data_IF_818070841081
#
_entry.id   IF_818070841081
#
_cell.length_a   1.000
_cell.length_b   1.000
_cell.length_c   1.000
_cell.angle_alpha   90.00
_cell.angle_beta   90.00
_cell.angle_gamma   90.00
#
_symmetry.space_group_name_H-M   'P 1'
#
loop_
_entity.id
_entity.type
_entity.pdbx_description
1 polymer ?
#
# COMPACT_ATOMS: atom_id res chain seq x y z
N UNK A 1 -1.56 45.33 -37.66
CA UNK A 1 -1.17 44.40 -36.73
C UNK A 1 -2.08 42.97 -37.57
N UNK A 2 -0.64 42.14 -37.35
CA UNK A 2 -1.21 40.60 -38.38
C UNK A 2 -1.47 39.60 -37.38
N UNK A 3 -3.13 39.46 -37.37
CA UNK A 3 -2.82 37.88 -36.35
C UNK A 3 -2.01 36.76 -37.29
N UNK A 4 -1.34 35.97 -36.96
CA UNK A 4 -1.38 34.85 -36.81
C UNK A 4 -2.44 33.46 -36.56
N UNK A 5 -2.80 32.58 -37.46
CA UNK A 5 -3.91 31.71 -37.33
C UNK A 5 -2.64 30.14 -37.24
N UNK A 6 -2.99 29.73 -35.68
CA UNK A 6 -2.34 28.70 -36.22
C UNK A 6 -3.25 27.35 -36.26
N UNK A 7 -2.87 26.71 -37.11
CA UNK A 7 -3.49 25.19 -37.39
C UNK A 7 -3.02 24.00 -36.92
N UNK A 8 -3.94 23.15 -36.65
CA UNK A 8 -3.49 22.06 -36.03
C UNK A 8 -3.13 20.89 -36.92
N UNK A 9 -2.35 20.61 -36.51
CA UNK A 9 -1.50 18.75 -37.34
C UNK A 9 -2.15 17.74 -36.45
N UNK A 10 -2.82 17.23 -37.15
CA UNK A 10 -3.58 15.99 -37.25
C UNK A 10 -2.63 14.72 -37.53
N UNK A 11 -1.82 14.06 -36.75
CA UNK A 11 -0.84 12.93 -36.94
C UNK A 11 -2.24 11.85 -37.05
N UNK A 12 -2.14 10.84 -37.94
CA UNK A 12 -3.05 9.47 -38.17
C UNK A 12 -2.42 8.44 -37.61
N UNK A 13 -2.45 7.63 -36.44
CA UNK A 13 -2.31 6.65 -36.28
C UNK A 13 -2.61 5.51 -37.15
N UNK A 14 -1.63 4.59 -37.75
CA UNK A 14 -1.33 3.68 -38.66
C UNK A 14 -1.32 2.28 -37.61
N UNK A 15 -2.47 1.56 -37.05
CA UNK A 15 -2.06 -0.22 -36.85
C UNK A 15 -1.18 -0.42 -38.14
N UNK A 16 -0.25 -1.44 -37.47
CA UNK A 16 -0.06 -2.52 -37.68
C UNK A 16 0.46 -3.34 -37.28
N UNK A 17 -0.56 -4.89 -37.70
CA UNK A 17 -0.89 -6.01 -37.19
C UNK A 17 0.02 -6.58 -37.79
N UNK A 18 0.62 -7.50 -37.02
CA UNK A 18 1.72 -8.62 -37.79
C UNK A 18 1.59 -9.65 -36.81
N UNK A 19 0.66 -10.83 -37.16
CA UNK A 19 0.57 -11.88 -36.63
C UNK A 19 1.57 -13.19 -37.08
N UNK A 20 2.51 -13.35 -36.50
CA UNK A 20 3.94 -14.46 -36.58
C UNK A 20 2.93 -16.07 -35.66
N UNK A 21 2.24 -16.79 -36.90
CA UNK A 21 2.30 -18.27 -36.11
C UNK A 21 2.87 -19.11 -36.80
N UNK A 22 3.96 -19.72 -35.15
CA UNK A 22 4.53 -20.75 -35.71
C UNK A 22 4.23 -21.76 -34.78
N UNK A 23 4.04 -23.14 -35.54
CA UNK A 23 4.00 -24.60 -35.58
C UNK A 23 5.08 -24.95 -35.34
N UNK A 24 4.91 -25.73 -34.21
CA UNK A 24 6.05 -26.75 -33.67
C UNK A 24 5.54 -28.09 -33.16
N UNK A 25 5.42 -29.10 -34.29
CA UNK A 25 4.92 -30.67 -34.59
C UNK A 25 5.97 -31.38 -33.40
N UNK A 26 5.64 -32.05 -33.13
CA UNK A 26 5.76 -33.31 -32.11
C UNK A 26 6.53 -34.24 -32.85
N UNK A 27 7.54 -35.12 -31.97
CA UNK A 27 8.13 -36.74 -31.97
C UNK A 27 9.25 -36.55 -30.86
N UNK A 28 8.34 -38.01 -30.04
CA UNK A 28 8.13 -39.33 -30.46
C UNK A 28 9.28 -40.10 -29.70
N UNK A 29 8.52 -40.85 -28.76
CA UNK A 29 9.45 -42.25 -28.47
C UNK A 29 10.41 -42.62 -27.28
N UNK A 30 10.10 -43.02 -26.07
CA UNK A 30 10.45 -44.59 -25.93
C UNK A 30 11.35 -44.79 -24.97
N UNK A 31 10.92 -46.01 -24.29
CA UNK A 31 11.06 -47.15 -23.00
C UNK A 31 12.38 -47.29 -22.63
N UNK A 32 12.33 -47.35 -21.16
CA UNK A 32 12.49 -49.03 -20.79
C UNK A 32 12.66 -48.73 -19.24
N UNK A 33 13.21 -49.32 -18.25
CA UNK A 33 12.15 -50.47 -17.95
C UNK A 33 12.41 -50.60 -16.27
N UNK A 34 11.45 -51.46 -15.90
CA UNK A 34 11.75 -51.82 -14.75
C UNK A 34 12.39 -52.38 -13.57
N UNK A 35 12.81 -52.27 -12.37
CA UNK A 35 13.58 -53.95 -11.84
C UNK A 35 13.40 -53.41 -10.65
N UNK A 36 12.17 -54.85 -10.42
CA UNK A 36 11.88 -55.44 -9.02
C UNK A 36 13.31 -55.83 -8.15
N UNK A 37 13.31 -55.93 -6.85
CA UNK A 37 13.80 -56.58 -5.97
C UNK A 37 13.57 -56.63 -4.62
N UNK A 38 12.45 -57.22 -4.10
CA UNK A 38 11.91 -58.14 -3.56
C UNK A 38 13.29 -58.49 -2.14
N UNK A 39 12.02 -58.78 -1.11
CA UNK A 39 12.24 -59.46 0.12
C UNK A 39 13.32 -59.81 0.62
N UNK A 40 13.40 -60.08 2.50
CA UNK A 40 13.25 -60.84 3.00
C UNK A 40 12.89 -60.85 4.52
N UNK A 41 11.64 -61.39 4.72
CA UNK A 41 11.37 -61.40 6.12
C UNK A 41 12.61 -62.37 7.00
N UNK A 42 12.89 -61.97 8.32
CA UNK A 42 12.96 -63.20 9.18
C UNK A 42 12.10 -63.18 10.46
N UNK A 43 10.98 -64.22 10.74
CA UNK A 43 10.30 -64.63 11.90
C UNK A 43 11.47 -65.14 12.74
N UNK A 44 12.10 -64.93 13.91
CA UNK A 44 12.43 -65.90 15.35
C UNK A 44 11.60 -65.99 16.23
N UNK A 45 11.03 -66.86 16.46
CA UNK A 45 10.06 -68.04 17.64
C UNK A 45 10.64 -66.67 19.10
N UNK A 46 9.43 -67.46 19.94
CA UNK A 46 8.93 -67.63 21.51
C UNK A 46 9.98 -67.78 22.37
N UNK A 47 9.85 -67.56 23.26
CA UNK A 47 10.32 -68.45 24.34
C UNK A 47 9.60 -68.24 25.50
N UNK A 48 8.41 -68.71 26.27
CA UNK A 48 7.59 -68.79 27.77
C UNK A 48 8.36 -69.04 28.82
N UNK A 49 8.74 -68.08 30.34
CA UNK A 49 8.55 -69.00 31.16
C UNK A 49 7.93 -67.70 32.86
N UNK A 50 7.46 -67.48 33.53
CA UNK A 50 6.72 -67.15 34.08
C UNK A 50 6.61 -66.15 35.22
N UNK A 51 5.69 -65.32 35.23
CA UNK A 51 5.44 -64.63 36.56
C UNK A 51 6.44 -64.31 37.61
N UNK A 52 5.96 -62.85 38.39
CA UNK A 52 6.62 -62.68 39.38
C UNK A 52 5.11 -61.28 39.55
N UNK A 53 4.50 -61.00 40.62
CA UNK A 53 3.42 -60.04 40.66
C UNK A 53 4.20 -58.81 41.44
N UNK A 54 4.44 -58.11 41.25
CA UNK A 54 4.97 -56.52 41.27
C UNK A 54 3.52 -55.49 41.44
N UNK A 55 2.71 -55.63 42.13
CA UNK A 55 1.58 -54.73 42.16
C UNK A 55 2.26 -53.30 42.30
N UNK A 56 2.47 -52.42 40.98
CA UNK A 56 2.80 -51.20 40.80
C UNK A 56 1.87 -50.36 41.11
N UNK A 57 2.44 -49.62 42.32
CA UNK A 57 1.34 -48.66 42.74
C UNK A 57 1.06 -47.58 41.50
N UNK A 58 -0.16 -47.63 41.26
CA UNK A 58 -0.50 -46.05 40.27
C UNK A 58 0.40 -45.16 40.50
N UNK A 59 0.92 -44.47 40.06
CA UNK A 59 1.26 -43.12 40.35
C UNK A 59 0.28 -42.33 39.49
N UNK A 60 -0.44 -41.06 39.95
CA UNK A 60 -1.29 -40.20 39.57
C UNK A 60 -1.22 -39.84 38.44
N UNK A 61 -1.34 -40.02 37.01
CA UNK A 61 -1.20 -39.67 35.78
C UNK A 61 -1.04 -37.64 36.27
N UNK A 62 -0.20 -37.37 36.01
CA UNK A 62 -0.09 -35.49 36.26
C UNK A 62 -1.18 -35.11 34.85
N UNK A 63 -2.10 -34.63 34.92
CA UNK A 63 -2.67 -33.79 34.18
C UNK A 63 -1.67 -32.71 34.28
N UNK A 64 -1.04 -32.40 32.83
CA UNK A 64 -0.90 -30.89 32.26
C UNK A 64 -2.21 -30.23 32.54
N UNK A 65 -1.72 -28.82 32.86
CA UNK A 65 -2.99 -28.19 32.92
C UNK A 65 -3.03 -27.97 31.33
N UNK A 66 -4.67 -27.96 31.22
CA UNK A 66 -5.35 -27.92 29.88
C UNK A 66 -4.79 -26.44 29.57
N UNK A 67 -4.18 -25.74 28.40
CA UNK A 67 -3.98 -24.83 28.17
C UNK A 67 -5.19 -24.00 27.67
N UNK A 68 -5.35 -23.05 28.28
CA UNK A 68 -7.01 -22.00 28.20
C UNK A 68 -6.91 -22.11 26.15
N UNK A 69 -8.40 -22.06 26.24
CA UNK A 69 -9.02 -22.28 24.74
C UNK A 69 -7.94 -20.88 23.78
N UNK A 70 -8.22 -21.16 22.47
CA UNK A 70 -7.69 -19.93 21.88
C UNK A 70 -8.36 -19.11 21.84
N UNK A 71 -8.56 -17.80 22.18
CA UNK A 71 -9.71 -16.69 22.00
C UNK A 71 -9.27 -16.06 20.73
N UNK A 72 -10.24 -16.17 19.24
CA UNK A 72 -9.79 -15.12 18.38
C UNK A 72 -9.57 -13.54 18.38
N UNK A 73 -8.92 -12.81 17.45
CA UNK A 73 -9.08 -11.63 17.66
C UNK A 73 -8.59 -11.23 16.04
N UNK A 74 -9.08 -9.71 16.65
CA UNK A 74 -8.68 -8.82 15.05
C UNK A 74 -6.84 -8.07 15.31
N UNK A 75 -6.63 -8.18 14.19
CA UNK A 75 -5.60 -7.11 13.46
C UNK A 75 -5.94 -6.17 12.59
N UNK A 76 -5.93 -5.10 12.63
CA UNK A 76 -6.36 -4.09 11.95
C UNK A 76 -5.45 -2.89 11.39
N UNK A 77 -5.66 -2.65 10.05
CA UNK A 77 -4.90 -1.89 9.36
C UNK A 77 -5.27 -0.80 8.82
N UNK A 78 -4.90 0.58 9.20
CA UNK A 78 -5.35 1.66 8.26
C UNK A 78 -4.43 2.39 7.38
N UNK A 79 -4.26 2.25 6.56
CA UNK A 79 -3.82 2.69 4.54
C UNK A 79 -4.05 4.12 4.24
N UNK A 80 -3.06 5.02 4.34
CA UNK A 80 -3.55 6.40 3.44
C UNK A 80 -2.99 6.47 2.48
N UNK A 81 -3.03 7.28 0.85
CA UNK A 81 -2.82 7.46 0.00
C UNK A 81 -1.36 8.44 -0.19
N UNK A 82 -1.11 9.27 -1.57
CA UNK A 82 -0.48 10.05 -1.60
C UNK A 82 -0.32 10.83 -0.65
N UNK A 83 1.12 10.96 0.28
CA UNK A 83 1.46 12.61 0.80
C UNK A 83 2.17 12.98 0.25
N UNK A 84 1.74 13.66 -0.71
CA UNK A 84 2.24 15.06 -1.67
C UNK A 84 2.54 16.21 -1.21
N UNK A 85 3.94 16.43 -0.51
CA UNK A 85 3.89 17.63 -0.07
C UNK A 85 4.57 18.98 -1.06
N UNK A 86 3.76 19.52 -1.37
CA UNK A 86 3.52 20.51 -2.07
C UNK A 86 4.11 21.69 -1.49
N UNK A 87 4.86 22.60 -1.78
CA UNK A 87 5.29 24.26 -0.90
C UNK A 87 4.15 24.93 -0.33
N UNK A 88 2.77 24.94 -0.40
CA UNK A 88 1.47 24.90 -0.15
C UNK A 88 1.73 24.65 1.89
N UNK A 89 2.05 22.76 1.69
CA UNK A 89 1.96 21.89 3.01
C UNK A 89 3.19 22.58 3.76
N UNK A 90 4.58 22.73 2.50
CA UNK A 90 6.10 23.28 3.63
C UNK A 90 5.87 24.11 4.22
N UNK A 91 5.17 24.78 3.21
CA UNK A 91 4.96 27.10 4.08
C UNK A 91 3.72 26.91 5.45
N UNK A 92 2.89 26.14 5.13
CA UNK A 92 1.65 25.57 6.55
C UNK A 92 2.80 24.99 7.92
N UNK A 93 3.55 24.05 7.77
CA UNK A 93 4.21 23.91 8.72
C UNK A 93 5.31 24.94 9.72
N UNK A 94 5.72 26.31 8.80
CA UNK A 94 6.33 27.19 9.79
C UNK A 94 5.62 27.71 10.71
N UNK A 95 6.38 27.82 12.07
CA UNK A 95 6.26 28.44 13.09
C UNK A 95 6.13 30.22 13.51
N UNK A 96 6.13 30.58 14.03
CA UNK A 96 6.39 32.28 14.30
C UNK A 96 7.68 32.05 14.47
N UNK A 97 8.37 31.22 15.54
CA UNK A 97 10.09 31.42 15.51
C UNK A 97 11.00 30.97 14.91
N UNK A 98 10.60 30.46 13.55
CA UNK A 98 10.77 29.95 12.24
C UNK A 98 11.03 28.37 12.87
N UNK A 99 10.76 27.56 13.48
CA UNK A 99 10.79 26.12 13.66
C UNK A 99 9.42 25.79 13.18
N UNK A 100 9.47 24.31 12.44
CA UNK A 100 8.56 23.72 11.60
C UNK A 100 7.74 22.97 12.94
N UNK A 101 6.66 22.31 12.18
CA UNK A 101 6.00 21.68 12.93
C UNK A 101 4.68 21.17 11.73
N UNK A 102 4.76 19.79 12.01
CA UNK A 102 3.78 19.06 10.57
C UNK A 102 2.74 18.41 11.48
N UNK A 103 2.50 18.67 12.75
CA UNK A 103 1.17 17.60 13.80
C UNK A 103 0.40 17.52 12.95
N UNK A 104 -0.37 18.93 13.00
CA UNK A 104 -1.54 19.07 12.31
C UNK A 104 -1.95 18.17 10.92
N UNK A 105 -1.52 17.52 10.35
CA UNK A 105 -1.52 17.17 9.48
C UNK A 105 -2.81 15.72 9.58
N UNK A 106 -2.43 14.89 10.48
CA UNK A 106 -2.91 14.10 11.03
C UNK A 106 -4.08 13.82 12.31
N UNK A 107 -4.55 15.51 12.47
CA UNK A 107 -5.78 15.82 13.33
C UNK A 107 -7.07 15.21 13.37
N UNK A 108 -7.09 15.29 11.97
CA UNK A 108 -8.84 15.09 11.28
C UNK A 108 -9.16 13.55 11.82
N UNK A 109 -7.82 12.64 11.77
CA UNK A 109 -7.44 11.33 11.99
C UNK A 109 -7.06 10.71 13.18
N UNK A 110 -7.12 11.37 14.18
CA UNK A 110 -6.04 10.78 15.24
C UNK A 110 -6.73 9.74 15.81
N UNK A 111 -8.20 9.57 16.10
CA UNK A 111 -8.86 8.99 16.51
C UNK A 111 -8.93 7.35 15.95
N UNK A 112 -8.84 7.65 14.66
CA UNK A 112 -8.34 6.48 13.97
C UNK A 112 -7.40 5.60 13.93
N UNK A 113 -5.98 6.73 13.93
CA UNK A 113 -4.62 6.00 14.55
C UNK A 113 -4.43 5.59 15.74
N UNK A 114 -5.45 5.60 16.68
CA UNK A 114 -5.26 5.58 17.96
C UNK A 114 -5.66 3.87 18.06
N UNK A 115 -6.38 3.36 16.90
CA UNK A 115 -7.07 2.50 17.34
C UNK A 115 -7.09 1.52 16.28
N UNK A 116 -6.08 1.49 15.30
CA UNK A 116 -5.10 0.76 14.37
C UNK A 116 -4.02 0.14 14.70
N UNK A 117 -3.89 -1.22 14.45
CA UNK A 117 -2.47 -2.15 14.84
C UNK A 117 -1.26 -1.49 14.01
N UNK A 118 -1.92 -1.53 12.66
CA UNK A 118 -1.07 -1.26 11.11
C UNK A 118 -1.08 0.32 10.66
N UNK A 119 -0.23 1.07 10.33
CA UNK A 119 -0.69 2.19 10.39
C UNK A 119 0.61 2.56 9.01
N UNK A 120 -0.17 2.32 7.63
CA UNK A 120 0.84 2.93 6.26
C UNK A 120 0.40 4.12 5.73
N UNK A 121 1.45 4.97 5.40
CA UNK A 121 1.46 6.18 4.65
C UNK A 121 2.50 5.87 3.27
N UNK A 122 1.60 6.09 2.21
CA UNK A 122 2.56 6.70 0.86
C UNK A 122 3.39 7.88 1.06
N UNK A 123 4.49 8.08 1.30
CA UNK A 123 5.40 9.13 1.60
C UNK A 123 5.83 9.37 0.06
N UNK A 124 5.07 10.08 -0.45
CA UNK A 124 5.35 10.27 -2.31
C UNK A 124 6.47 11.17 -2.19
N UNK A 125 6.49 12.12 -1.65
CA UNK A 125 8.15 13.46 -1.62
C UNK A 125 9.42 12.66 -1.33
N UNK A 126 10.45 12.80 -1.56
CA UNK A 126 11.35 12.28 -0.62
C UNK A 126 11.84 12.86 0.77
N UNK A 127 12.18 12.95 1.57
CA UNK A 127 13.31 13.07 2.25
C UNK A 127 14.30 13.40 2.32
N UNK A 128 14.88 14.07 1.36
CA UNK A 128 16.25 14.30 0.29
C UNK A 128 17.56 14.88 1.25
N UNK A 129 17.18 15.41 2.51
CA UNK A 129 17.79 16.09 3.37
C UNK A 129 17.49 17.24 3.62
N UNK A 130 17.66 18.42 4.19
CA UNK A 130 16.89 19.70 4.36
C UNK A 130 18.32 20.53 3.92
N UNK A 131 19.34 19.96 4.11
CA UNK A 131 20.89 20.91 3.57
C UNK A 131 20.41 21.19 1.62
N UNK A 132 19.60 20.19 1.44
CA UNK A 132 19.51 20.08 -0.18
C UNK A 132 18.22 21.22 -0.41
N UNK A 133 17.88 21.80 0.58
CA UNK A 133 16.83 23.00 0.37
C UNK A 133 15.46 22.44 -0.30
N UNK A 134 14.59 23.12 0.66
CA UNK A 134 12.82 22.28 0.08
C UNK A 134 12.06 23.05 -1.24
N UNK A 135 11.99 21.80 -1.77
CA UNK A 135 11.46 22.28 -3.05
C UNK A 135 9.85 21.43 -3.50
N UNK A 136 9.00 21.95 -4.20
CA UNK A 136 7.63 21.42 -4.59
C UNK A 136 7.95 20.95 -6.40
N UNK A 137 6.52 20.85 -6.40
CA UNK A 137 7.10 20.63 -8.16
C UNK A 137 7.59 21.17 -8.95
N UNK A 138 8.45 20.62 -10.23
CA UNK A 138 8.15 18.79 -10.52
C UNK A 138 9.53 18.21 -9.65
N UNK A 139 10.15 18.49 -8.81
CA UNK A 139 11.36 17.87 -8.17
C UNK A 139 10.89 18.28 -6.79
N UNK A 140 10.20 17.35 -6.20
CA UNK A 140 10.12 17.61 -5.11
C UNK A 140 11.15 17.00 -4.06
N UNK A 141 11.47 18.04 -2.66
CA UNK A 141 12.51 17.65 -1.87
C UNK A 141 11.65 18.18 0.27
N UNK A 142 11.18 17.34 0.58
CA UNK A 142 10.49 17.58 1.39
C UNK A 142 11.09 17.55 3.39
N UNK A 143 10.86 18.75 3.86
CA UNK A 143 11.07 18.97 5.62
C UNK A 143 11.13 17.37 5.87
N UNK A 144 12.26 16.90 6.82
CA UNK A 144 12.39 15.95 7.78
C UNK A 144 11.62 16.05 9.20
N UNK A 145 11.17 16.96 9.28
CA UNK A 145 9.94 17.09 10.01
C UNK A 145 8.64 16.79 9.78
N UNK A 146 8.64 16.43 8.89
CA UNK A 146 7.38 15.68 8.30
C UNK A 146 6.97 14.62 8.55
N UNK A 147 8.96 13.62 8.45
CA UNK A 147 8.84 12.72 8.96
C UNK A 147 8.55 12.24 10.35
N UNK A 148 9.26 13.08 10.78
CA UNK A 148 8.92 13.21 12.52
C UNK A 148 7.35 13.06 12.83
N UNK A 149 6.46 14.51 12.00
CA UNK A 149 5.24 14.24 12.66
C UNK A 149 4.69 12.99 12.37
N UNK A 150 5.15 11.97 11.32
CA UNK A 150 4.53 11.03 10.88
C UNK A 150 5.10 9.83 11.75
N UNK A 151 5.93 9.62 12.30
CA UNK A 151 6.36 8.61 13.35
C UNK A 151 5.78 9.15 14.95
N UNK A 152 5.46 10.39 15.17
CA UNK A 152 5.17 11.45 16.35
C UNK A 152 3.24 10.33 16.05
N UNK A 153 2.72 10.66 15.34
CA UNK A 153 1.32 10.66 15.02
C UNK A 153 1.26 8.22 14.64
N UNK A 154 2.45 8.04 15.13
CA UNK A 154 2.57 6.35 15.30
C UNK A 154 2.42 5.58 13.98
N UNK A 155 2.53 6.45 13.01
CA UNK A 155 2.62 5.19 11.66
C UNK A 155 3.57 3.98 11.73
N UNK A 156 3.67 3.04 11.55
CA UNK A 156 4.66 1.91 11.48
C UNK A 156 5.02 1.29 10.19
N UNK A 157 4.52 2.29 9.04
CA UNK A 157 4.86 1.37 7.72
C UNK A 157 4.92 2.81 6.72
N UNK A 158 6.30 3.15 6.57
CA UNK A 158 6.37 4.33 5.39
C UNK A 158 6.80 3.50 4.20
N UNK A 159 6.17 4.04 2.69
CA UNK A 159 6.35 3.53 1.87
C UNK A 159 7.00 4.86 0.76
N UNK A 160 8.13 4.53 -0.02
CA UNK A 160 8.90 5.37 -0.76
C UNK A 160 9.13 5.30 -1.91
N UNK A 161 8.71 3.57 -2.52
CA UNK A 161 8.90 3.92 -4.01
C UNK A 161 7.57 4.25 -4.67
N UNK A 162 8.15 5.37 -5.51
CA UNK A 162 7.40 6.59 -6.00
C UNK A 162 8.24 7.05 -7.54
N UNK A 163 7.12 7.59 -7.93
CA UNK A 163 7.89 8.19 -9.38
C UNK A 163 8.78 9.38 -8.86
N UNK A 164 8.80 9.95 -7.46
CA UNK A 164 9.26 10.99 -6.99
C UNK A 164 10.29 11.07 -5.88
N UNK A 165 10.70 9.05 -5.51
CA UNK A 165 11.77 8.61 -5.09
C UNK A 165 13.27 9.21 -5.40
N UNK A 166 13.46 9.56 -6.90
CA UNK A 166 14.31 9.93 -7.35
C UNK A 166 15.02 11.36 -7.47
N UNK A 167 14.16 12.33 -7.24
CA UNK A 167 13.82 13.46 -7.13
C UNK A 167 14.93 14.37 -6.87
N UNK A 168 16.13 13.98 -5.51
CA UNK A 168 17.32 14.61 -4.93
C UNK A 168 18.67 13.56 -5.26
N UNK A 169 18.14 13.02 -6.34
CA UNK A 169 18.87 11.82 -6.54
C UNK A 169 19.53 10.61 -5.55
N UNK A 170 20.60 10.01 -5.88
CA UNK A 170 21.25 9.04 -5.06
C UNK A 170 21.28 9.18 -4.08
N UNK A 171 22.03 10.99 -3.73
CA UNK A 171 22.03 11.79 -2.14
C UNK A 171 20.53 11.76 -1.50
N UNK A 172 19.94 12.17 -2.50
CA UNK A 172 18.42 12.42 -1.00
C UNK A 172 17.91 10.97 -0.98
N UNK A 173 18.38 9.54 -1.58
CA UNK A 173 17.46 7.95 -1.61
C UNK A 173 18.74 7.96 -0.13
N UNK A 174 19.98 8.16 -0.11
CA UNK A 174 20.73 8.00 1.29
C UNK A 174 20.12 8.48 2.27
N UNK A 175 20.07 9.89 2.07
CA UNK A 175 19.56 10.51 3.40
C UNK A 175 17.73 10.25 3.81
N UNK A 176 17.18 10.27 2.85
CA UNK A 176 15.91 9.77 3.43
C UNK A 176 16.12 7.84 4.08
N UNK A 177 16.58 7.48 3.60
CA UNK A 177 17.18 5.99 4.44
C UNK A 177 17.95 6.43 6.01
N UNK A 178 19.04 7.37 5.70
CA UNK A 178 19.88 7.47 6.99
C UNK A 178 18.75 8.57 8.40
N UNK A 179 17.54 9.74 7.94
CA UNK A 179 16.49 9.71 8.36
C UNK A 179 15.76 8.45 9.16
N UNK A 180 14.95 8.07 8.60
CA UNK A 180 14.42 6.71 8.72
C UNK A 180 15.18 5.97 9.57
N UNK A 181 16.44 5.83 9.78
CA UNK A 181 17.27 4.78 10.69
C UNK A 181 16.96 5.99 11.83
N UNK A 182 16.96 6.84 12.18
CA UNK A 182 16.82 7.80 13.51
C UNK A 182 15.23 7.30 14.27
N UNK A 183 14.06 6.82 13.34
CA UNK A 183 12.94 6.41 13.63
C UNK A 183 12.53 4.17 13.75
N UNK A 184 13.84 3.77 14.99
CA UNK A 184 14.00 2.41 14.46
C UNK A 184 12.44 1.76 14.81
N UNK A 185 11.15 2.36 14.91
CA UNK A 185 9.78 1.99 15.14
C UNK A 185 9.14 1.84 13.68
N UNK A 186 9.83 2.80 12.94
CA UNK A 186 9.06 2.96 11.54
C UNK A 186 9.71 1.89 10.68
N UNK A 187 9.02 0.84 10.30
CA UNK A 187 9.37 -0.17 8.83
C UNK A 187 8.69 0.68 7.67
N UNK A 188 10.13 0.85 6.88
CA UNK A 188 10.12 1.37 6.07
C UNK A 188 10.27 0.16 4.71
N UNK A 189 9.38 0.76 3.41
CA UNK A 189 9.63 0.15 2.23
C UNK A 189 10.20 0.45 0.80
N UNK A 190 10.77 -0.14 -0.31
CA UNK A 190 10.61 0.37 -1.52
C UNK A 190 11.96 1.25 -1.85
N UNK A 191 12.92 1.63 -0.71
CA UNK A 191 14.25 1.81 -1.11
C UNK A 191 15.09 1.42 -0.44
N UNK A 192 16.87 1.53 -0.58
CA UNK A 192 17.76 1.12 -0.04
C UNK A 192 18.94 2.08 -0.09
N UNK A 193 19.62 2.57 0.90
CA UNK A 193 20.76 3.21 1.05
C UNK A 193 21.94 2.64 0.00
N UNK A 194 21.89 1.19 -0.25
CA UNK A 194 22.83 0.72 -0.86
C UNK A 194 22.28 -0.01 -2.16
N UNK A 195 23.11 -0.41 -2.99
CA UNK A 195 22.32 -1.53 -4.17
C UNK A 195 22.46 -2.75 -3.95
N UNK A 196 21.18 -3.41 -3.45
CA UNK A 196 20.80 -4.83 -3.41
C UNK A 196 20.22 -5.43 -4.37
N UNK A 197 20.65 -6.73 -5.03
CA UNK A 197 19.80 -6.97 -5.85
C UNK A 197 18.47 -7.86 -5.40
N UNK A 198 19.12 -8.51 -4.18
CA UNK A 198 17.80 -8.93 -3.48
C UNK A 198 17.95 -8.73 -1.77
N UNK A 199 16.67 -7.51 -1.53
CA UNK A 199 17.01 -7.22 -0.32
C UNK A 199 16.01 -8.23 0.08
N UNK A 200 16.20 -8.06 1.40
CA UNK A 200 15.23 -8.98 2.39
C UNK A 200 13.96 -8.13 2.16
N UNK A 201 12.87 -8.95 2.45
CA UNK A 201 11.53 -9.12 2.41
C UNK A 201 11.12 -8.01 3.60
N UNK A 202 10.86 -6.66 3.48
CA UNK A 202 10.77 -6.09 5.08
C UNK A 202 9.01 -6.81 5.84
N UNK A 203 9.13 -7.23 7.09
CA UNK A 203 8.40 -8.09 7.63
C UNK A 203 8.27 -7.04 9.23
N UNK A 204 6.70 -6.73 9.50
CA UNK A 204 6.27 -6.49 10.43
C UNK A 204 5.41 -7.43 11.30
N UNK A 205 5.85 -7.32 12.65
CA UNK A 205 5.20 -8.52 13.29
C UNK A 205 3.90 -7.38 14.20
N UNK A 206 3.00 -7.89 14.29
CA UNK A 206 1.56 -7.88 14.88
C UNK A 206 0.98 -8.49 15.70
N UNK A 207 1.01 -8.27 17.16
CA UNK A 207 0.06 -9.33 17.86
C UNK A 207 0.30 -10.81 17.50
N UNK A 208 1.47 -11.20 17.38
CA UNK A 208 1.92 -12.81 17.10
C UNK A 208 2.03 -12.83 15.64
N UNK A 209 1.33 -12.06 14.44
CA UNK A 209 0.92 -12.28 13.23
C UNK A 209 2.35 -11.74 12.44
N UNK A 210 2.48 -12.13 11.35
CA UNK A 210 3.75 -11.64 10.19
C UNK A 210 3.46 -11.06 9.15
N UNK A 211 3.39 -9.83 8.55
CA UNK A 211 2.99 -8.89 7.26
C UNK A 211 4.68 -8.84 6.38
N UNK A 212 4.11 -9.55 5.57
CA UNK A 212 5.02 -8.80 4.50
C UNK A 212 4.75 -7.52 3.65
N UNK A 213 5.50 -6.35 3.87
CA UNK A 213 5.53 -5.33 3.49
C UNK A 213 6.17 -4.70 2.25
N UNK A 214 5.69 -5.50 0.25
CA UNK A 214 6.02 -5.04 -0.31
C UNK A 214 5.92 -3.86 -1.10
N UNK A 215 6.44 -2.81 -1.42
CA UNK A 215 6.54 -1.40 -2.42
C UNK A 215 7.36 -1.46 -3.33
N UNK A 216 6.53 -0.87 -4.89
CA UNK A 216 6.80 -0.73 -5.80
C UNK A 216 6.56 0.22 -6.57
N UNK A 217 7.51 0.70 -7.45
CA UNK A 217 6.95 2.10 -8.25
C UNK A 217 6.92 1.80 -9.58
N UNK A 218 6.15 2.26 -10.71
CA UNK A 218 6.10 2.07 -11.92
C UNK A 218 7.51 2.58 -12.66
N UNK A 219 7.81 3.63 -12.22
CA UNK A 219 9.32 4.46 -12.73
C UNK A 219 9.55 6.16 -11.66
N UNK A 220 10.73 6.00 -12.03
CA UNK A 220 11.05 7.51 -11.69
C UNK A 220 10.49 8.13 -12.88
N UNK A 221 10.02 9.29 -12.78
CA UNK A 221 9.58 10.55 -13.86
C UNK A 221 10.41 10.32 -15.06
N UNK A 222 10.85 8.96 -15.22
CA UNK A 222 11.93 9.26 -16.62
C UNK A 222 11.69 7.40 -17.73
N UNK A 223 12.26 7.53 -18.56
CA UNK A 223 12.09 6.53 -19.96
C UNK A 223 12.72 5.71 -19.22
N UNK A 224 13.93 5.90 -18.86
CA UNK A 224 15.24 4.88 -18.09
C UNK A 224 15.62 4.87 -16.82
N UNK A 225 15.71 4.18 -15.85
CA UNK A 225 16.09 3.99 -14.81
C UNK A 225 17.94 4.17 -14.69
N UNK A 226 18.53 5.18 -14.20
CA UNK A 226 19.74 5.50 -14.44
C UNK A 226 20.37 4.40 -13.40
N UNK A 227 21.39 3.76 -13.61
CA UNK A 227 22.57 2.81 -13.22
C UNK A 227 22.71 3.10 -11.53
N UNK A 228 22.68 4.23 -11.11
CA UNK A 228 22.87 4.35 -9.40
C UNK A 228 20.92 4.01 -9.09
N UNK A 229 19.84 4.38 -9.59
CA UNK A 229 18.97 4.01 -8.68
C UNK A 229 19.01 2.28 -8.96
N UNK A 230 19.14 1.78 -9.99
CA UNK A 230 19.01 0.19 -10.07
C UNK A 230 19.40 -0.45 -8.71
N UNK A 231 18.83 -1.47 -8.17
CA UNK A 231 18.94 -1.71 -7.18
C UNK A 231 18.61 -0.69 -5.58
N UNK A 232 18.46 0.29 -5.70
CA UNK A 232 18.01 0.88 -4.65
C UNK A 232 16.49 1.62 -4.83
N UNK A 233 15.32 1.37 -5.70
CA UNK A 233 14.19 1.98 -5.74
C UNK A 233 13.55 0.59 -5.87
N UNK A 234 12.84 -0.01 -5.67
CA UNK A 234 11.89 -1.20 -5.90
C UNK A 234 11.16 -1.40 -7.33
N UNK A 235 11.43 -1.99 -7.89
CA UNK A 235 10.76 -1.50 -9.78
C UNK A 235 9.44 -2.39 -9.60
N UNK A 236 8.17 -1.63 -10.55
CA UNK A 236 7.04 -2.14 -10.49
C UNK A 236 7.23 -2.50 -12.08
N UNK A 237 7.70 -1.70 -12.75
CA UNK A 237 7.92 -2.28 -13.78
C UNK A 237 9.30 -3.03 -14.47
N UNK A 238 8.93 -3.59 -15.57
CA UNK A 238 10.13 -4.62 -15.94
C UNK A 238 11.15 -3.30 -16.39
N UNK A 239 12.58 -3.26 -16.54
CA UNK A 239 13.57 -2.67 -17.32
C UNK A 239 14.72 -3.23 -18.02
N UNK A 240 15.48 -2.62 -18.96
CA UNK A 240 16.64 -3.48 -19.64
C UNK A 240 18.01 -2.95 -18.57
N UNK A 241 18.46 -3.97 -17.70
CA UNK A 241 19.91 -3.98 -16.61
C UNK A 241 20.72 -3.49 -17.51
N UNK A 242 21.02 -3.41 -19.39
CA UNK A 242 22.54 -2.69 -19.46
C UNK A 242 22.23 -1.33 -20.05
N UNK A 243 20.90 -0.71 -20.32
CA UNK A 243 20.79 0.43 -20.72
C UNK A 243 19.94 1.36 -19.79
N UNK A 244 19.37 0.56 -18.93
CA UNK A 244 17.47 1.04 -17.85
C UNK A 244 16.83 1.39 -18.50
N UNK A 245 16.72 1.19 -19.70
CA UNK A 245 15.24 1.11 -20.73
C UNK A 245 13.71 0.57 -19.88
N UNK A 246 13.20 1.20 -19.54
CA UNK A 246 11.67 0.63 -18.55
C UNK A 246 10.87 0.41 -19.53
N UNK A 247 10.40 -0.81 -19.38
CA UNK A 247 9.18 -1.23 -20.20
C UNK A 247 7.78 -0.82 -19.66
N UNK A 248 7.02 0.04 -19.56
CA UNK A 248 6.25 -0.03 -18.69
C UNK A 248 4.74 -0.65 -19.05
N UNK A 249 4.75 -1.45 -19.76
CA UNK A 249 3.98 -2.40 -20.19
C UNK A 249 4.34 -3.77 -19.58
N UNK A 250 5.40 -3.76 -19.30
CA UNK A 250 5.38 -5.97 -18.76
C UNK A 250 5.91 -5.77 -17.17
N UNK A 251 5.09 -6.09 -16.19
CA UNK A 251 5.63 -6.13 -14.53
C UNK A 251 6.54 -6.76 -14.84
N UNK A 252 7.49 -6.25 -13.71
CA UNK A 252 8.78 -6.81 -13.22
C UNK A 252 8.78 -8.50 -12.83
N UNK A 253 9.83 -9.29 -13.49
CA UNK A 253 9.13 -10.75 -12.84
C UNK A 253 9.86 -11.17 -11.11
N UNK A 254 10.41 -10.23 -10.81
CA UNK A 254 11.29 -9.39 -9.24
C UNK A 254 9.98 -9.55 -8.67
N UNK A 255 8.92 -8.99 -8.90
CA UNK A 255 7.63 -8.69 -8.20
C UNK A 255 6.79 -9.89 -7.65
N UNK A 256 6.80 -10.67 -9.07
CA UNK A 256 5.95 -11.61 -8.75
C UNK A 256 7.31 -12.70 -7.74
N UNK A 257 8.64 -12.68 -7.82
CA UNK A 257 9.09 -13.62 -6.95
C UNK A 257 9.34 -13.03 -5.77
N UNK A 258 9.43 -12.24 -5.72
CA UNK A 258 9.16 -11.20 -4.41
C UNK A 258 7.96 -12.03 -3.42
N UNK A 259 6.79 -11.72 -3.58
CA UNK A 259 5.38 -12.23 -3.20
C UNK A 259 5.20 -13.20 -3.29
N UNK A 260 6.50 -14.22 -4.10
CA UNK A 260 6.16 -15.79 -3.69
C UNK A 260 7.15 -15.98 -2.52
N UNK A 261 8.57 -15.77 -2.52
CA UNK A 261 8.93 -15.91 -1.40
C UNK A 261 8.43 -15.20 0.04
N UNK A 262 7.78 -13.90 -0.21
CA UNK A 262 6.98 -13.34 0.69
C UNK A 262 5.76 -14.60 1.92
N UNK A 263 5.15 -14.79 0.57
CA UNK A 263 4.23 -16.25 1.34
C UNK A 263 5.28 -17.28 1.80
N UNK A 264 6.01 -17.57 2.13
CA UNK A 264 7.04 -18.80 2.71
C UNK A 264 7.43 -18.12 4.11
N UNK A 265 7.63 -16.54 4.33
CA UNK A 265 7.20 -16.13 5.43
C UNK A 265 7.01 -15.77 6.53
N UNK A 266 6.06 -15.36 5.83
CA UNK A 266 5.12 -14.67 6.47
C UNK A 266 3.64 -14.63 6.40
N UNK A 267 2.49 -14.76 7.34
CA UNK A 267 1.22 -14.62 7.48
C UNK A 267 -0.02 -14.07 6.37
N UNK A 268 0.64 -12.93 5.85
CA UNK A 268 -0.48 -11.92 4.88
C UNK A 268 0.72 -11.30 4.18
N UNK A 269 0.69 -11.28 2.88
CA UNK A 269 1.16 -10.57 1.54
C UNK A 269 0.60 -8.92 1.26
N UNK A 270 1.18 -7.67 2.00
CA UNK A 270 0.83 -6.67 1.74
C UNK A 270 1.52 -6.16 0.10
N UNK A 271 1.13 -5.65 -0.66
CA UNK A 271 1.44 -5.10 -1.98
C UNK A 271 0.98 -3.96 -2.30
N UNK A 272 1.56 -2.84 -2.20
CA UNK A 272 2.09 -1.87 -2.11
C UNK A 272 2.37 -0.67 -3.38
N UNK A 273 1.90 -0.77 -4.67
CA UNK A 273 2.14 -0.95 -6.25
C UNK A 273 1.44 0.96 -5.82
N UNK A 274 2.82 1.54 -6.37
CA UNK A 274 2.62 3.22 -6.86
C UNK A 274 2.64 2.96 -8.88
N UNK A 275 1.36 3.15 -9.13
CA UNK A 275 0.56 2.88 -10.57
C UNK A 275 0.16 3.40 -10.81
N UNK A 276 -0.76 3.45 -12.45
CA UNK A 276 -2.03 3.72 -13.35
C UNK A 276 -1.64 4.85 -14.02
N UNK A 277 -2.55 5.51 -14.13
CA UNK A 277 -2.46 6.84 -14.91
C UNK A 277 -2.84 8.04 -13.92
N UNK A 278 -2.57 9.21 -13.98
CA UNK A 278 -2.76 10.61 -13.18
C UNK A 278 -4.04 10.77 -13.36
N UNK A 279 -4.95 11.02 -12.29
CA UNK A 279 -6.36 11.77 -12.65
C UNK A 279 -7.45 11.03 -13.34
N UNK A 280 -7.33 9.76 -13.44
CA UNK A 280 -7.87 8.74 -13.91
C UNK A 280 -8.76 7.82 -12.61
N UNK A 281 -9.95 7.98 -12.37
CA UNK A 281 -10.80 7.39 -11.16
C UNK A 281 -11.27 6.15 -12.07
N UNK A 282 -10.29 5.60 -12.85
CA UNK A 282 -11.14 4.20 -13.23
C UNK A 282 -9.44 3.55 -13.59
N UNK A 283 -9.19 1.82 -13.00
CA UNK A 283 -7.99 1.59 -13.19
C UNK A 283 -8.26 1.12 -14.59
N UNK A 284 -6.62 1.18 -15.05
CA UNK A 284 -6.15 0.59 -16.11
C UNK A 284 -6.14 -0.34 -16.60
N UNK A 285 -6.04 -1.19 -17.88
CA UNK A 285 -5.73 -2.36 -17.63
C UNK A 285 -4.78 -2.89 -17.61
N UNK A 286 -3.38 -2.62 -17.83
CA UNK A 286 -2.55 -2.93 -16.49
C UNK A 286 -2.57 -2.97 -15.10
N UNK A 287 -3.06 -2.37 -14.71
CA UNK A 287 -3.69 -2.10 -12.99
C UNK A 287 -4.44 -3.37 -12.90
N UNK A 288 -5.17 -3.72 -13.65
CA UNK A 288 -6.09 -4.83 -13.36
C UNK A 288 -5.81 -6.36 -14.19
N UNK A 289 -4.42 -6.68 -15.03
CA UNK A 289 -3.74 -7.08 -15.12
C UNK A 289 -2.72 -7.81 -13.97
N UNK A 290 -1.86 -6.41 -13.65
CA UNK A 290 -1.20 -6.82 -12.88
C UNK A 290 -1.36 -7.32 -11.50
N UNK A 291 -2.73 -6.84 -10.73
CA UNK A 291 -3.02 -7.31 -9.78
C UNK A 291 -3.69 -8.74 -9.74
N UNK A 292 -3.98 -9.19 -10.86
CA UNK A 292 -4.46 -10.15 -11.09
C UNK A 292 -2.75 -11.54 -10.99
N UNK A 293 -1.91 -11.02 -11.68
CA UNK A 293 -0.30 -11.40 -11.27
C UNK A 293 -0.20 -11.23 -10.28
N UNK A 294 -0.05 -10.83 -9.30
CA UNK A 294 0.10 -10.16 -7.91
C UNK A 294 -1.00 -11.26 -6.99
N UNK A 295 -1.51 -11.55 -7.36
CA UNK A 295 -3.15 -12.61 -6.70
C UNK A 295 -2.48 -13.82 -6.96
N UNK A 296 -2.56 -14.29 -7.96
CA UNK A 296 -1.94 -15.57 -8.72
C UNK A 296 -0.26 -16.31 -7.95
N UNK A 297 0.44 -14.86 -7.33
CA UNK A 297 1.66 -15.03 -6.97
C UNK A 297 1.26 -15.21 -5.17
N UNK A 298 0.36 -14.91 -5.17
CA UNK A 298 -0.29 -15.13 -3.55
C UNK A 298 0.18 -13.65 -2.70
N UNK A 299 -0.31 -12.99 -3.21
CA UNK A 299 -0.64 -11.48 -2.59
C UNK A 299 -1.95 -11.49 -2.03
N UNK A 300 -2.42 -11.24 -0.59
CA UNK A 300 -3.52 -11.18 0.10
C UNK A 300 -4.17 -10.10 0.00
N UNK A 301 -3.41 -8.88 0.14
CA UNK A 301 -3.80 -6.86 0.14
C UNK A 301 -2.92 -6.66 -0.56
N UNK A 302 -3.87 -5.64 -1.93
CA UNK A 302 -3.11 -4.82 -3.04
C UNK A 302 -3.29 -3.06 -2.25
N UNK A 303 -2.71 -2.38 -2.23
CA UNK A 303 -3.32 -1.01 -1.88
C UNK A 303 -2.29 -0.10 -3.24
N UNK A 304 -2.76 0.10 -4.01
CA UNK A 304 -2.11 1.50 -5.13
C UNK A 304 -2.39 2.71 -4.76
N UNK A 305 -1.35 3.66 -5.38
CA UNK A 305 -0.96 5.11 -5.05
C UNK A 305 -0.61 5.41 -6.34
N UNK A 306 -0.98 6.30 -6.95
CA UNK A 306 -0.16 7.40 -7.99
C UNK A 306 -1.17 8.09 -8.40
N UNK A 307 -2.84 7.81 -8.93
CA UNK A 307 -3.59 8.24 -9.71
C UNK A 307 -3.99 9.39 -9.09
N UNK A 308 -3.36 9.63 -7.89
CA UNK A 308 -4.01 11.42 -7.26
C UNK A 308 -5.37 11.34 -7.08
N UNK A 309 -6.24 10.22 -7.44
CA UNK A 309 -7.48 10.59 -7.50
C UNK A 309 -7.81 9.05 -6.77
N UNK A 310 -8.95 8.97 -5.94
CA UNK A 310 -9.59 7.53 -5.94
C UNK A 310 -9.69 6.50 -6.92
N UNK A 311 -9.80 5.47 -6.46
CA UNK A 311 -10.11 4.60 -7.93
C UNK A 311 -11.12 3.16 -6.82
N UNK A 312 -11.98 2.45 -7.99
CA UNK A 312 -12.52 1.34 -6.99
C UNK A 312 -11.71 0.31 -6.30
N UNK A 313 -12.74 -0.43 -5.11
CA UNK A 313 -12.09 -1.38 -4.44
C UNK A 313 -13.12 -2.87 -4.65
N UNK A 314 -12.14 -3.52 -5.02
CA UNK A 314 -12.69 -5.48 -5.93
C UNK A 314 -11.93 -6.12 -5.11
N UNK A 315 -12.53 -7.73 -4.74
CA UNK A 315 -11.53 -8.88 -4.67
C UNK A 315 -11.40 -9.17 -5.87
N UNK A 316 -9.95 -9.41 -6.01
CA UNK A 316 -9.21 -10.15 -7.07
C UNK A 316 -9.45 -11.69 -7.05
N UNK A 317 -10.13 -12.59 -8.03
CA UNK A 317 -10.03 -13.98 -7.84
C UNK A 317 -8.94 -14.47 -8.88
N UNK A 318 -7.48 -15.06 -8.33
CA UNK A 318 -6.91 -15.31 -9.29
C UNK A 318 -7.57 -16.80 -10.05
N UNK A 319 -6.88 -17.48 -11.11
CA UNK A 319 -7.27 -19.12 -11.37
C UNK A 319 -6.84 -19.90 -10.26
N UNK A 320 -6.14 -19.72 -9.89
CA UNK A 320 -5.52 -21.12 -8.96
C UNK A 320 -6.01 -20.84 -7.72
N UNK A 321 -7.36 -19.74 -7.60
CA UNK A 321 -8.21 -19.85 -6.28
C UNK A 321 -7.61 -19.13 -4.93
N UNK A 322 -6.37 -18.42 -5.22
CA UNK A 322 -5.74 -17.30 -4.73
C UNK A 322 -6.96 -16.10 -4.53
N UNK A 323 -6.76 -15.33 -3.91
CA UNK A 323 -7.79 -14.25 -3.83
C UNK A 323 -7.29 -13.07 -3.14
N UNK A 324 -7.44 -11.70 -3.00
CA UNK A 324 -6.69 -10.50 -2.98
C UNK A 324 -7.59 -9.53 -2.89
N UNK A 325 -7.83 -8.64 -1.85
CA UNK A 325 -8.39 -7.48 -1.87
C UNK A 325 -7.62 -5.93 -2.27
N UNK A 326 -8.53 -5.57 -3.29
CA UNK A 326 -7.17 -4.35 -4.10
C UNK A 326 -7.99 -3.27 -3.94
N UNK A 327 -7.49 -1.85 -2.92
CA UNK A 327 -8.00 -1.08 -3.64
C UNK A 327 -6.68 -0.26 -4.70
N UNK A 328 -7.53 0.31 -5.88
CA UNK A 328 -6.62 0.51 -6.71
C UNK A 328 -5.98 2.11 -6.86
N UNK A 329 -6.33 2.62 -5.87
CA UNK A 329 -5.71 3.93 -5.87
C UNK A 329 -6.63 4.53 -4.25
N UNK A 330 -5.96 5.41 -3.41
CA UNK A 330 -6.52 5.75 -2.49
C UNK A 330 -6.62 7.63 -3.14
N UNK A 331 -6.11 7.83 -3.83
CA UNK A 331 -5.90 9.55 -4.17
C UNK A 331 -4.67 10.12 -2.99
N UNK A 332 -4.96 11.28 -3.15
CA UNK A 332 -4.21 11.98 -2.23
C UNK A 332 -4.20 12.39 -0.74
N UNK A 333 -3.20 11.90 0.50
CA UNK A 333 -3.87 11.85 1.59
C UNK A 333 -3.55 13.66 2.23
N UNK A 334 -2.34 14.07 1.87
CA UNK A 334 -2.23 15.46 1.11
C UNK A 334 -1.86 16.04 0.11
N UNK A 335 -2.37 17.13 -0.18
CA UNK A 335 -1.94 18.11 -1.69
C UNK A 335 -2.47 19.18 -1.95
N UNK A 336 -1.75 20.26 -2.56
CA UNK A 336 -2.33 21.06 -2.87
C UNK A 336 -2.90 21.15 -4.52
N UNK A 337 -2.62 20.31 -5.00
CA UNK A 337 -3.25 20.20 -6.16
C UNK A 337 -4.56 20.82 -6.68
N UNK A 338 -4.79 21.10 -8.26
CA UNK A 338 -5.53 21.89 -8.57
C UNK A 338 -6.88 21.41 -9.29
N UNK A 339 -7.45 20.05 -9.38
CA UNK A 339 -8.26 19.70 -9.89
C UNK A 339 -9.17 18.98 -8.47
N UNK A 340 -10.36 19.30 -8.56
CA UNK A 340 -11.48 18.97 -7.59
C UNK A 340 -11.42 17.57 -6.69
N UNK A 341 -11.66 16.77 -8.07
CA UNK A 341 -11.41 15.37 -7.28
C UNK A 341 -10.24 14.84 -7.02
N UNK A 342 -9.17 15.19 -7.00
CA UNK A 342 -8.18 15.01 -6.58
C UNK A 342 -7.97 15.49 -4.65
N UNK A 343 -8.92 16.36 -4.48
CA UNK A 343 -8.92 16.63 -3.01
C UNK A 343 -10.43 15.40 -2.32
N UNK A 344 -10.36 14.48 -3.02
CA UNK A 344 -11.13 13.41 -2.35
C UNK A 344 -9.94 12.29 -2.05
N UNK A 345 -9.93 11.69 -1.09
CA UNK A 345 -9.41 10.29 -0.72
C UNK A 345 -9.98 9.24 -0.28
N UNK A 346 -8.96 8.24 -0.36
CA UNK A 346 -10.11 6.77 0.44
C UNK A 346 -8.91 6.74 1.54
N UNK A 347 -9.41 6.67 3.09
CA UNK A 347 -8.44 5.59 3.69
C UNK A 347 -9.02 4.22 3.84
N UNK A 348 -8.02 3.55 3.67
CA UNK A 348 -8.34 2.13 3.54
C UNK A 348 -8.12 1.35 5.03
N UNK A 349 -9.53 0.95 5.41
CA UNK A 349 -9.48 0.15 6.50
C UNK A 349 -9.59 -1.13 6.49
N UNK A 350 -8.49 -1.93 7.10
CA UNK A 350 -8.67 -3.54 7.26
C UNK A 350 -8.61 -4.01 7.98
N UNK A 351 -9.62 -5.38 8.56
CA UNK A 351 -9.62 -6.27 9.14
C UNK A 351 -9.20 -7.16 9.04
N UNK A 352 -8.07 -7.39 9.76
CA UNK A 352 -7.67 -9.19 9.98
C UNK A 352 -8.17 -10.07 10.86
N UNK A 353 -8.90 -11.01 10.66
CA UNK A 353 -9.76 -11.84 11.80
C UNK A 353 -9.13 -13.14 12.13
N UNK A 354 -8.19 -13.18 13.20
CA UNK A 354 -7.26 -14.14 13.80
C UNK A 354 -7.94 -15.44 14.33
N UNK A 355 -7.77 -16.47 13.67
CA UNK A 355 -8.60 -17.99 14.71
C UNK A 355 -7.37 -18.82 14.91
N UNK A 356 -7.31 -19.77 15.72
CA UNK A 356 -6.36 -21.07 16.04
C UNK A 356 -5.58 -21.63 14.89
N UNK A 357 -6.67 -21.74 13.73
CA UNK A 357 -6.22 -21.65 12.96
C UNK A 357 -5.26 -21.24 11.81
N UNK A 358 -5.81 -19.86 11.71
CA UNK A 358 -5.80 -19.03 10.27
C UNK A 358 -5.62 -17.57 10.50
N UNK A 359 -5.39 -16.79 9.48
CA UNK A 359 -5.38 -15.87 9.46
C UNK A 359 -6.01 -14.91 8.37
N UNK A 360 -6.75 -14.26 7.90
CA UNK A 360 -7.58 -13.81 6.82
C UNK A 360 -8.58 -12.57 6.39
N UNK A 361 -8.08 -11.79 5.94
CA UNK A 361 -9.05 -10.55 5.55
C UNK A 361 -10.41 -10.82 5.99
N UNK A 362 -11.10 -9.91 7.28
CA UNK A 362 -12.84 -9.82 7.45
C UNK A 362 -13.44 -9.20 6.52
N UNK A 363 -14.53 -9.72 6.04
CA UNK A 363 -15.45 -8.61 5.48
C UNK A 363 -16.49 -8.04 6.41
N UNK A 364 -15.90 -7.93 7.34
CA UNK A 364 -16.71 -7.05 8.74
C UNK A 364 -15.51 -6.21 8.78
N UNK A 365 -16.25 -5.08 8.89
CA UNK A 365 -15.23 -3.86 9.55
C UNK A 365 -14.46 -3.58 8.09
N UNK A 366 -14.08 -4.19 6.96
CA UNK A 366 -13.09 -3.85 6.02
C UNK A 366 -13.96 -2.89 4.97
N UNK A 367 -13.20 -1.69 4.62
CA UNK A 367 -13.85 -0.71 3.35
C UNK A 367 -12.95 0.35 3.12
N UNK A 368 -13.41 1.34 3.24
CA UNK A 368 -12.80 2.64 2.91
C UNK A 368 -13.31 3.71 3.77
N UNK A 369 -12.97 4.68 4.61
CA UNK A 369 -13.41 5.97 5.18
C UNK A 369 -13.16 6.90 4.19
N UNK A 370 -13.97 7.79 3.51
CA UNK A 370 -13.62 8.61 2.80
C UNK A 370 -13.16 10.03 3.30
N UNK A 371 -12.18 10.32 2.90
CA UNK A 371 -11.65 11.76 3.81
C UNK A 371 -11.21 13.21 2.69
N UNK A 372 -11.25 14.30 3.00
CA UNK A 372 -11.19 15.28 2.09
C UNK A 372 -9.86 16.27 2.82
N UNK A 373 -9.02 16.18 2.01
CA UNK A 373 -8.22 17.10 2.23
C UNK A 373 -8.24 18.72 1.78
N UNK A 374 -8.10 19.66 2.65
CA UNK A 374 -8.57 20.94 2.90
C UNK A 374 -7.14 21.96 2.50
N UNK A 375 -7.36 23.12 2.26
CA UNK A 375 -6.20 23.81 2.32
C UNK A 375 -6.90 25.27 1.46
N UNK A 376 -6.46 26.34 2.43
CA UNK A 376 -6.35 27.69 1.53
C UNK A 376 -6.02 28.55 0.68
N UNK A 377 -6.56 29.57 0.27
CA UNK A 377 -5.80 29.87 -0.92
C UNK A 377 -5.31 31.59 -0.79
N UNK A 378 -4.39 31.95 -1.36
CA UNK A 378 -3.86 33.12 -1.18
C UNK A 378 -3.79 33.75 -0.04
N UNK A 379 -2.42 33.39 0.57
CA UNK A 379 -1.24 32.67 0.34
C UNK A 379 -2.01 30.99 0.55
N UNK A 380 -1.61 29.87 -0.62
CA UNK A 380 -2.18 28.52 -0.19
C UNK A 380 -1.37 27.82 1.13
N UNK A 381 -2.38 27.43 1.89
CA UNK A 381 -2.28 26.76 3.23
C UNK A 381 -2.73 25.56 3.49
N UNK A 382 -2.13 24.52 4.08
CA UNK A 382 -2.37 23.60 4.08
C UNK A 382 -2.86 23.69 5.46
N UNK A 383 -4.52 22.78 5.63
CA UNK A 383 -5.13 22.93 7.23
C UNK A 383 -5.30 21.90 7.86
N UNK A 384 -5.93 20.89 7.32
CA UNK A 384 -6.28 19.58 7.65
C UNK A 384 -6.71 18.74 6.43
N UNK A 385 -6.83 17.78 6.84
CA UNK A 385 -7.84 16.22 6.47
C UNK A 385 -9.16 16.41 7.16
N UNK A 386 -9.76 15.72 6.52
CA UNK A 386 -11.53 15.31 7.25
C UNK A 386 -11.72 14.28 6.72
N UNK A 387 -12.43 13.48 7.90
CA UNK A 387 -13.52 12.77 7.19
C UNK A 387 -14.94 13.33 6.85
N UNK A 388 -15.30 12.72 5.40
CA UNK A 388 -15.94 13.53 4.63
C UNK A 388 -17.58 13.61 4.85
N UNK A 389 -18.02 12.56 6.11
CA UNK A 389 -18.60 12.61 7.12
C UNK A 389 -18.90 13.69 7.89
N UNK A 390 -17.99 14.41 8.48
CA UNK A 390 -17.95 15.34 9.24
C UNK A 390 -17.55 16.72 8.45
N UNK A 391 -17.21 17.09 7.12
CA UNK A 391 -16.96 18.00 6.50
C UNK A 391 -18.28 18.59 5.72
N UNK A 392 -18.44 19.34 6.15
CA UNK A 392 -19.74 20.41 5.63
C UNK A 392 -19.74 21.36 4.33
N UNK A 393 -20.78 21.85 3.97
CA UNK A 393 -20.75 23.12 2.75
C UNK A 393 -20.14 23.79 2.84
N UNK A 394 -19.85 24.74 4.48
CA UNK A 394 -19.50 25.86 4.92
C UNK A 394 -17.74 25.85 4.63
N UNK A 395 -17.43 24.34 4.72
CA UNK A 395 -16.02 23.92 4.79
C UNK A 395 -15.08 23.82 3.05
N UNK A 396 -16.28 23.64 1.86
CA UNK A 396 -16.31 23.00 0.87
C UNK A 396 -16.46 24.32 0.05
N UNK A 397 -16.84 25.43 -0.11
CA UNK A 397 -17.22 26.64 0.10
C UNK A 397 -16.20 27.51 0.50
N UNK A 398 -15.56 27.56 1.60
CA UNK A 398 -13.84 28.09 1.90
C UNK A 398 -12.92 27.90 1.27
N UNK A 399 -13.43 26.01 0.46
CA UNK A 399 -12.19 25.06 0.04
C UNK A 399 -10.97 26.17 -0.76
N UNK A 400 -9.63 26.21 -0.73
CA UNK A 400 -8.75 26.78 -1.65
C UNK A 400 -8.71 26.70 -2.84
N UNK A 401 -9.33 25.17 -3.38
CA UNK A 401 -9.72 25.49 -4.47
C UNK A 401 -10.36 25.99 -5.64
N UNK A 402 -11.17 26.75 -4.99
CA UNK A 402 -11.88 27.64 -5.52
C UNK A 402 -11.05 28.96 -6.32
N UNK A 403 -9.96 29.16 -5.96
CA UNK A 403 -8.54 30.13 -6.57
C UNK A 403 -8.81 29.64 -7.87
N UNK A 404 -8.69 28.30 -7.61
CA UNK A 404 -8.14 27.50 -9.80
C UNK A 404 -8.92 27.68 -10.59
N UNK A 405 -9.95 27.83 -10.65
CA UNK A 405 -10.67 27.85 -11.89
C UNK A 405 -12.21 28.43 -11.60
N UNK A 406 -12.29 29.02 -10.29
CA UNK A 406 -13.75 29.88 -10.55
C UNK A 406 -15.07 28.22 -10.41
N UNK A 407 -14.55 27.50 -10.65
CA UNK A 407 -15.97 26.42 -10.34
C UNK A 407 -16.32 25.84 -8.94
N UNK A 408 -17.55 26.33 -8.71
CA UNK A 408 -17.42 25.80 -7.07
C UNK A 408 -17.10 24.53 -6.97
N UNK A 409 -17.19 24.15 -5.28
CA UNK A 409 -16.61 23.22 -4.89
C UNK A 409 -17.85 22.92 -3.88
N UNK A 410 -18.69 21.90 -4.21
CA UNK A 410 -19.64 21.61 -2.83
C UNK A 410 -19.03 19.96 -2.40
N UNK A 411 -20.35 20.53 -1.13
CA UNK A 411 -20.15 18.71 -0.37
C UNK A 411 -20.86 17.58 -1.24
N UNK A 412 -21.57 18.16 -1.65
CA UNK A 412 -22.20 17.20 -2.83
C UNK A 412 -21.52 16.93 -3.64
N UNK A 413 -20.72 17.27 -4.80
CA UNK A 413 -19.98 16.33 -5.46
C UNK A 413 -19.16 15.60 -4.75
N UNK A 414 -18.22 16.17 -3.38
CA UNK A 414 -17.50 14.57 -2.99
C UNK A 414 -18.54 13.43 -2.96
N UNK A 415 -19.10 13.65 -1.88
CA UNK A 415 -20.73 12.52 -1.41
C UNK A 415 -20.93 11.76 -2.95
N UNK A 416 -20.98 12.71 -4.12
CA UNK A 416 -20.97 11.24 -5.23
C UNK A 416 -20.25 10.89 -5.67
N UNK A 417 -19.06 11.78 -6.19
CA UNK A 417 -17.66 10.87 -6.35
C UNK A 417 -17.39 9.60 -5.06
N UNK A 418 -17.42 9.71 -4.21
CA UNK A 418 -17.11 8.62 -3.05
C UNK A 418 -18.08 8.14 -3.42
N UNK A 419 -19.72 8.21 -3.75
CA UNK A 419 -20.37 6.83 -3.82
C UNK A 419 -19.86 5.91 -5.13
N UNK A 420 -20.11 6.77 -6.07
CA UNK A 420 -19.41 6.48 -7.68
C UNK A 420 -18.32 5.58 -7.32
N UNK A 421 -17.44 5.96 -6.69
CA UNK A 421 -15.80 5.09 -6.76
C UNK A 421 -16.01 3.99 -5.85
N UNK A 422 -16.45 4.15 -4.55
CA UNK A 422 -16.03 2.96 -3.38
C UNK A 422 -17.98 2.24 -3.05
N UNK A 423 -19.13 3.16 -3.44
CA UNK A 423 -19.90 2.31 -3.04
C UNK A 423 -20.31 1.83 -2.24
N UNK A 424 -20.68 0.26 -1.95
CA UNK A 424 -21.08 -0.53 -0.92
C UNK A 424 -19.77 -0.95 0.45
N UNK A 425 -17.96 -0.15 -0.26
CA UNK A 425 -17.14 -0.26 0.48
C UNK A 425 -17.05 1.05 1.27
N UNK A 426 -17.89 1.94 1.29
CA UNK A 426 -17.76 3.00 2.31
C UNK A 426 -18.21 2.09 3.58
N UNK A 427 -17.22 2.71 4.64
CA UNK A 427 -17.30 2.32 6.13
C UNK A 427 -17.69 3.92 6.51
N UNK A 428 -18.64 3.99 7.42
CA UNK A 428 -19.00 5.10 8.62
C UNK A 428 -17.62 4.59 9.35
N UNK A 429 -17.22 5.96 10.09
CA UNK A 429 -16.43 6.03 11.44
C UNK A 429 -16.80 5.85 12.25
N UNK A 430 -17.82 5.95 12.71
CA UNK A 430 -18.93 5.10 13.77
C UNK A 430 -18.64 3.68 14.08
N UNK A 431 -18.37 2.74 12.68
CA UNK A 431 -18.42 0.92 12.37
C UNK A 431 -17.36 0.96 13.64
N UNK A 432 -15.94 1.83 13.81
CA UNK A 432 -14.96 1.90 14.07
C UNK A 432 -14.63 1.66 15.30
N UNK A 433 -14.88 3.06 15.73
CA UNK A 433 -14.75 3.49 16.56
C UNK A 433 -16.31 3.29 18.25
N UNK A 434 -17.28 3.09 17.35
CA UNK A 434 -18.23 2.68 17.92
C UNK A 434 -19.12 4.26 18.14
N UNK A 435 -20.69 4.29 18.63
CA UNK A 435 -21.08 5.21 19.08
C UNK A 435 -20.42 6.80 19.85
N UNK A 436 -20.41 8.23 19.15
CA UNK A 436 -20.43 9.01 20.45
C UNK A 436 -20.68 8.76 21.39
N UNK A 437 -20.37 9.08 22.73
CA UNK A 437 -21.14 9.83 23.97
C UNK A 437 -22.19 10.27 23.60
N UNK A 438 -22.27 11.17 22.70
CA UNK A 438 -23.93 12.35 22.56
C UNK A 438 -24.83 11.49 21.94
N UNK A 439 -24.59 10.25 20.79
CA UNK A 439 -25.64 9.51 20.59
C UNK A 439 -26.52 8.61 21.64
N UNK A 440 -25.83 8.21 23.03
CA UNK A 440 -26.49 7.44 23.91
C UNK A 440 -27.08 8.12 24.64
N UNK A 441 -27.52 9.04 24.99
CA UNK A 441 -28.61 10.04 25.49
C UNK A 441 -29.94 9.59 25.14
N UNK A 442 -30.47 8.92 26.09
CA UNK A 442 -32.19 8.19 25.53
C UNK A 442 -33.02 9.53 25.43
N UNK A 443 -34.02 9.95 23.98
CA UNK A 443 -34.65 10.93 23.62
C UNK A 443 -35.32 10.94 25.23
N UNK A 444 -35.19 12.50 25.81
CA UNK A 444 -36.04 12.48 26.74
C UNK A 444 -37.84 12.60 26.60
N UNK A 445 -38.07 11.62 27.21
CA UNK A 445 -40.27 10.82 27.10
C UNK A 445 -40.84 12.68 27.23
#
# INVERSE_FOLDING_TARGET
MKKKKYLPIIIPSALLILAVIVFFLSKGGTTGTANQGSLTSTEVLSDNTPSQDNVVASVPESTEPEEPPFEEYDITLLALGDNLIHMGIVNSGIQADGTRDYSFLFNGIEDLLAVADIKAINQETIFGGNHLGFSGYPTFNSPTEIGDAIAAAGFNVVLHSTNHTADKGVEGIKNCVAFWETHPEVLISGIHAEKEENPEIPILTVKGKTFAILNYTYGPNASVISSGYMGRLEMLCAYNETNGAIDFTTLNPKVITDIQKANEIADIVIVFPHWGTEYQTSPSSFQKDWGMQMTEAGADLIIGTHPHVPQPVEWITAENGNKALCYYSLGNYTSTQKQQITMLEGLAWVTFHVTEDSIYISETNTGVIPLVNHYNYSPTRFENVYPLEEYTEEMALRHGIWGYGGVPFHLADLQKWSWEIFGDWILPKDSILGPTADETLPAAG
#
